data_IF_721157253333
#
_entry.id   IF_721157253333
#
_cell.length_a   1.000
_cell.length_b   1.000
_cell.length_c   1.000
_cell.angle_alpha   90.00
_cell.angle_beta   90.00
_cell.angle_gamma   90.00
#
_symmetry.space_group_name_H-M   'P 1'
#
loop_
_entity.id
_entity.type
_entity.pdbx_description
1 polymer ?
#
# COMPACT_ATOMS: atom_id res chain seq x y z
N UNK A 1 9.60 -26.23 -4.92
CA UNK A 1 8.82 -25.19 -5.46
C UNK A 1 9.70 -24.19 -6.27
N UNK A 2 8.71 -24.02 -7.70
CA UNK A 2 9.10 -23.11 -8.30
C UNK A 2 9.82 -21.91 -8.00
N UNK A 3 10.53 -21.24 -8.67
CA UNK A 3 10.50 -19.49 -8.16
C UNK A 3 9.54 -18.34 -8.59
N UNK A 4 8.78 -19.00 -9.35
CA UNK A 4 7.78 -18.61 -9.47
C UNK A 4 6.71 -18.32 -8.11
N UNK A 5 7.01 -19.17 -7.43
CA UNK A 5 6.10 -18.97 -6.24
C UNK A 5 6.44 -18.56 -5.04
N UNK A 6 7.81 -18.53 -4.72
CA UNK A 6 8.20 -17.78 -3.73
C UNK A 6 8.32 -15.96 -4.01
N UNK A 7 8.69 -15.60 -5.44
CA UNK A 7 8.60 -14.80 -5.80
C UNK A 7 7.38 -13.57 -5.52
N UNK A 8 6.09 -14.70 -5.93
CA UNK A 8 4.62 -14.59 -6.11
C UNK A 8 4.75 -13.63 -4.15
N UNK A 9 4.97 -14.82 -3.64
CA UNK A 9 4.35 -14.97 -2.25
C UNK A 9 5.61 -13.50 -1.43
N UNK A 10 6.69 -13.33 -1.60
CA UNK A 10 7.64 -11.95 -1.54
C UNK A 10 6.96 -11.08 -1.59
N UNK A 11 6.73 -10.72 -3.19
CA UNK A 11 6.02 -9.29 -3.18
C UNK A 11 4.72 -9.31 -2.81
N UNK A 12 4.09 -10.17 -2.34
CA UNK A 12 2.38 -9.76 -1.71
C UNK A 12 2.65 -10.01 -0.30
N UNK A 13 3.75 -10.46 0.40
CA UNK A 13 4.12 -10.11 2.40
C UNK A 13 4.90 -8.93 2.08
N UNK A 14 5.49 -8.16 1.17
CA UNK A 14 6.16 -6.57 0.78
C UNK A 14 4.85 -5.71 1.00
N UNK A 15 3.83 -6.40 0.34
CA UNK A 15 2.84 -5.39 -0.36
C UNK A 15 2.11 -4.90 1.11
N UNK A 16 1.78 -6.25 2.00
CA UNK A 16 1.03 -6.25 2.65
C UNK A 16 1.30 -5.10 4.46
N UNK A 17 3.03 -5.74 4.22
CA UNK A 17 3.98 -5.06 5.16
C UNK A 17 3.91 -3.52 4.71
N UNK A 18 3.88 -3.32 3.07
CA UNK A 18 3.99 -1.64 3.03
C UNK A 18 2.60 -0.91 3.09
N UNK A 19 1.42 -1.54 3.00
CA UNK A 19 0.43 -0.89 3.57
C UNK A 19 0.40 -0.61 5.19
N UNK A 20 0.72 -1.84 5.92
CA UNK A 20 0.51 -1.38 7.41
C UNK A 20 1.40 -0.29 8.05
N UNK A 21 2.71 0.08 6.86
CA UNK A 21 3.76 1.23 7.48
C UNK A 21 3.44 2.44 7.16
N UNK A 22 2.63 2.53 5.84
CA UNK A 22 1.84 3.32 5.23
C UNK A 22 1.07 4.28 5.79
N UNK A 23 -0.06 3.20 6.89
CA UNK A 23 -0.87 3.44 8.09
C UNK A 23 -0.50 4.26 8.85
N UNK A 24 0.61 3.50 9.17
CA UNK A 24 1.45 4.33 10.54
C UNK A 24 2.08 5.13 10.46
N UNK A 25 2.44 5.72 9.66
CA UNK A 25 3.57 6.72 8.86
C UNK A 25 3.10 7.83 7.97
N UNK A 26 2.13 7.44 6.87
CA UNK A 26 1.68 8.11 6.18
C UNK A 26 0.91 9.57 6.23
N UNK A 27 0.84 9.86 7.46
CA UNK A 27 -0.09 11.29 7.97
C UNK A 27 0.49 12.75 7.69
N UNK A 28 1.85 12.12 7.13
CA UNK A 28 2.60 13.61 6.82
C UNK A 28 3.50 13.40 5.85
N UNK A 29 3.89 14.21 4.68
CA UNK A 29 4.61 13.95 3.52
C UNK A 29 6.12 13.56 3.84
N UNK A 30 6.59 14.02 4.70
CA UNK A 30 7.86 12.69 5.61
C UNK A 30 7.93 11.65 5.81
N UNK A 31 6.71 11.69 6.82
CA UNK A 31 6.49 10.01 7.18
C UNK A 31 5.37 9.09 6.03
N UNK A 32 5.41 9.65 4.82
CA UNK A 32 5.37 8.90 3.88
C UNK A 32 6.23 8.60 3.12
N UNK A 33 6.84 9.51 2.51
CA UNK A 33 8.61 9.49 2.37
C UNK A 33 9.39 8.06 3.26
N UNK A 34 9.25 8.37 4.88
CA UNK A 34 9.26 6.82 5.59
C UNK A 34 8.74 6.04 5.24
N UNK A 35 7.44 5.79 5.06
CA UNK A 35 6.64 4.15 4.82
C UNK A 35 7.04 4.01 3.60
N UNK A 36 7.40 4.61 2.49
CA UNK A 36 8.23 4.44 1.13
C UNK A 36 9.45 3.61 0.81
N UNK A 37 10.26 4.07 1.80
CA UNK A 37 11.88 3.65 1.96
C UNK A 37 11.91 2.84 2.93
N UNK A 38 10.73 2.60 3.72
CA UNK A 38 11.32 1.77 4.87
C UNK A 38 10.12 0.25 4.49
N UNK A 39 8.85 1.30 4.08
CA UNK A 39 8.46 -0.23 3.30
C UNK A 39 9.09 -1.10 1.87
N UNK A 40 10.25 -0.60 1.13
CA UNK A 40 10.79 -0.89 0.24
C UNK A 40 11.84 -1.84 1.13
N UNK A 41 12.60 -1.28 2.20
CA UNK A 41 14.02 -2.08 2.79
C UNK A 41 12.96 -3.19 3.71
N UNK A 42 12.15 -3.32 4.22
CA UNK A 42 11.63 -4.17 4.85
C UNK A 42 10.83 -5.30 4.33
N UNK A 43 10.26 -4.91 3.00
CA UNK A 43 9.92 -6.03 2.39
C UNK A 43 10.81 -6.67 1.47
N UNK A 44 12.42 -5.62 1.10
CA UNK A 44 13.41 -6.89 0.81
C UNK A 44 13.83 -7.19 1.80
N UNK A 45 14.09 -7.41 2.75
CA UNK A 45 14.47 -8.00 4.27
C UNK A 45 13.65 -9.42 4.21
N UNK A 46 12.31 -8.50 3.79
CA UNK A 46 11.31 -10.62 4.20
C UNK A 46 11.49 -10.97 2.77
N UNK A 47 11.96 -10.76 2.02
CA UNK A 47 12.14 -11.18 0.78
C UNK A 47 13.30 -12.15 0.37
N UNK A 48 14.85 -11.59 1.23
CA UNK A 48 16.15 -12.10 1.69
C UNK A 48 15.65 -13.11 2.62
N UNK A 49 14.66 -13.21 3.19
CA UNK A 49 14.47 -14.50 4.31
C UNK A 49 13.71 -15.42 3.76
N UNK A 50 13.53 -15.57 2.68
CA UNK A 50 12.30 -16.24 2.42
C UNK A 50 13.75 -17.51 0.74
N UNK A 51 13.93 -16.61 -0.15
CA UNK A 51 15.03 -16.63 -0.97
C UNK A 51 16.36 -15.89 -1.44
N UNK A 52 16.40 -15.65 -2.72
CA UNK A 52 17.90 -15.04 -3.33
C UNK A 52 17.59 -13.84 -3.88
N UNK A 53 18.07 -13.35 -4.34
CA UNK A 53 18.42 -11.95 -4.77
C UNK A 53 16.86 -11.51 -5.54
N UNK A 54 15.95 -12.61 -6.24
CA UNK A 54 14.73 -12.43 -7.05
C UNK A 54 13.89 -12.21 -6.38
N UNK A 55 13.65 -12.59 -4.88
CA UNK A 55 12.74 -12.66 -3.81
C UNK A 55 13.12 -11.27 -3.06
N UNK A 56 14.35 -11.17 -2.46
CA UNK A 56 14.69 -10.09 -1.93
C UNK A 56 14.46 -8.29 -3.21
N UNK A 57 14.31 -8.35 -4.52
CA UNK A 57 13.82 -7.61 -5.37
C UNK A 57 12.34 -7.52 -5.47
N UNK A 58 11.63 -8.71 -5.68
CA UNK A 58 10.00 -8.48 -5.26
C UNK A 58 9.65 -7.78 -4.33
N UNK A 59 9.87 -8.68 -2.98
CA UNK A 59 9.71 -8.28 -1.55
C UNK A 59 9.35 -6.36 -1.26
N UNK A 60 10.90 -5.87 -1.73
CA UNK A 60 11.33 -5.00 -1.67
C UNK A 60 9.99 -3.59 -2.89
N UNK A 61 9.80 -4.20 -3.95
CA UNK A 61 9.08 -3.82 -5.23
C UNK A 61 7.32 -3.43 -4.74
N UNK A 62 6.74 -4.77 -3.30
CA UNK A 62 6.13 -5.09 -3.06
C UNK A 62 5.84 -4.13 -1.82
N UNK A 63 6.72 -3.97 -1.38
CA UNK A 63 6.68 -3.10 0.12
C UNK A 63 6.81 -1.90 -0.40
N UNK A 64 7.12 -0.91 -1.44
CA UNK A 64 7.20 -0.07 -2.04
C UNK A 64 6.17 0.17 -2.69
N UNK A 65 5.11 -1.02 -3.47
CA UNK A 65 3.76 -0.51 -3.93
C UNK A 65 2.96 -0.42 -2.96
N UNK A 66 2.72 -1.35 -1.92
CA UNK A 66 1.91 -1.07 -1.05
C UNK A 66 1.90 0.19 0.17
N UNK A 67 2.93 0.29 0.28
CA UNK A 67 2.78 1.80 1.11
C UNK A 67 2.33 2.97 0.00
N UNK A 68 2.72 2.84 -1.24
CA UNK A 68 2.38 4.19 -2.42
C UNK A 68 0.66 3.70 -2.77
N UNK A 69 -0.04 2.67 -2.78
CA UNK A 69 -1.30 2.25 -3.06
C UNK A 69 -1.62 2.96 -1.47
N UNK A 70 -1.52 2.59 -0.10
CA UNK A 70 -2.15 2.94 0.91
C UNK A 70 -2.00 4.65 1.00
N UNK A 71 -1.07 5.09 0.52
CA UNK A 71 -0.90 6.28 0.64
C UNK A 71 -1.81 7.36 0.22
N UNK A 72 -2.93 7.20 -1.02
CA UNK A 72 -3.79 7.76 -1.65
C UNK A 72 -5.44 7.49 -0.25
N UNK A 73 -5.05 6.34 0.42
CA UNK A 73 -6.15 6.29 1.06
C UNK A 73 -6.09 6.91 2.49
N UNK A 74 -4.98 6.85 3.13
CA UNK A 74 -4.25 7.62 3.96
C UNK A 74 -4.47 9.31 3.98
N UNK A 75 -3.84 9.75 3.24
CA UNK A 75 -4.06 11.14 2.56
C UNK A 75 -5.46 11.45 2.63
N UNK A 76 -5.96 10.87 1.79
CA UNK A 76 -7.72 10.84 1.81
C UNK A 76 -8.54 10.42 3.07
N UNK A 77 -8.44 9.95 4.01
CA UNK A 77 -9.04 10.01 5.42
C UNK A 77 -8.87 11.23 5.82
N UNK A 78 -7.69 11.25 6.59
CA UNK A 78 -6.45 12.51 7.08
C UNK A 78 -7.65 14.14 6.66
N UNK A 79 -7.54 13.89 5.33
CA UNK A 79 -8.29 15.14 4.87
C UNK A 79 -9.58 15.32 5.19
N UNK A 80 -10.75 14.05 5.77
CA UNK A 80 -11.60 14.05 5.95
C UNK A 80 -12.02 13.97 7.46
N UNK A 81 -11.01 14.69 7.94
CA UNK A 81 -11.10 14.20 9.64
C UNK A 81 -10.82 12.90 10.56
N UNK A 82 -10.52 12.16 9.86
CA UNK A 82 -10.29 10.52 10.02
C UNK A 82 -8.99 10.53 11.99
N UNK A 83 -9.55 9.84 12.75
CA UNK A 83 -8.11 10.16 13.62
C UNK A 83 -7.29 8.75 13.35
N UNK A 84 -6.26 9.36 13.98
CA UNK A 84 -4.86 8.66 14.04
C UNK A 84 -5.03 6.87 13.88
N UNK A 85 -5.55 6.29 15.06
CA UNK A 85 -5.55 5.30 15.37
C UNK A 85 -7.09 4.83 15.06
N UNK A 86 -7.60 5.56 14.62
CA UNK A 86 -8.90 4.18 13.70
C UNK A 86 -8.20 3.96 12.43
N UNK A 87 -7.83 4.62 12.02
CA UNK A 87 -6.70 4.72 10.57
C UNK A 87 -6.08 3.71 10.41
N UNK A 88 -5.05 3.84 11.39
CA UNK A 88 -3.59 3.34 11.66
C UNK A 88 -4.58 1.25 12.33
N UNK A 89 -5.57 1.09 12.96
CA UNK A 89 -6.09 -0.09 12.84
C UNK A 89 -6.86 -0.70 11.95
N UNK A 90 -7.71 0.20 10.89
CA UNK A 90 -8.33 -0.20 9.68
C UNK A 90 -7.10 -0.38 8.75
N UNK A 91 -6.75 0.01 8.45
CA UNK A 91 -5.81 0.00 7.37
C UNK A 91 -4.32 -0.55 7.54
N UNK A 92 -4.05 -0.89 8.45
CA UNK A 92 -3.12 -1.91 9.04
C UNK A 92 -3.60 -3.36 9.15
N UNK A 93 -4.94 -3.41 9.80
CA UNK A 93 -5.73 -4.98 9.31
C UNK A 93 -6.06 -5.10 8.06
N UNK A 94 -6.26 -4.06 7.17
CA UNK A 94 -6.50 -4.37 5.72
C UNK A 94 -4.69 -4.67 5.24
N UNK A 95 -3.67 -4.11 5.43
CA UNK A 95 -2.29 -4.68 4.90
C UNK A 95 -2.27 -5.70 5.83
N UNK A 96 -2.25 -6.35 6.80
CA UNK A 96 -2.35 -7.38 7.52
C UNK A 96 -3.23 -8.35 6.75
N UNK A 97 -4.20 -8.55 6.51
CA UNK A 97 -5.18 -9.24 5.44
C UNK A 97 -4.03 -9.48 3.92
N UNK A 98 -3.95 -8.69 3.49
CA UNK A 98 -3.31 -8.48 2.04
C UNK A 98 -1.71 -9.36 2.32
N UNK A 99 -0.90 -9.52 3.60
CA UNK A 99 -0.11 -9.91 3.62
C UNK A 99 -0.32 -12.11 3.92
N UNK A 100 -1.49 -11.95 4.67
CA UNK A 100 -2.01 -13.37 4.96
C UNK A 100 -2.97 -13.86 3.59
N UNK A 101 -3.41 -12.99 2.47
CA UNK A 101 -3.50 -13.58 1.50
C UNK A 101 -2.65 -14.07 0.66
N UNK A 102 -1.62 -13.20 0.49
CA UNK A 102 -0.24 -13.54 -0.16
C UNK A 102 0.44 -14.84 0.27
N UNK A 103 -0.01 -15.42 0.81
CA UNK A 103 0.54 -17.08 1.75
C UNK A 103 -0.25 -17.99 0.28
N UNK A 104 -0.89 -17.45 -0.85
CA UNK A 104 -1.52 -17.98 -1.67
C UNK A 104 -0.76 -17.01 -3.07
N UNK A 105 0.38 -17.84 -3.09
CA UNK A 105 0.89 -16.87 -4.12
C UNK A 105 0.80 -16.08 -5.70
N UNK A 106 -0.29 -16.72 -6.07
CA UNK A 106 -1.48 -15.75 -7.21
C UNK A 106 -1.67 -14.46 -6.91
N UNK A 107 -2.58 -14.56 -5.56
CA UNK A 107 -3.19 -13.49 -4.67
C UNK A 107 -1.79 -12.06 -4.76
N UNK A 108 -0.46 -12.60 -4.37
CA UNK A 108 0.56 -11.65 -4.25
C UNK A 108 1.02 -11.27 -5.77
N UNK A 109 0.70 -11.94 -6.74
CA UNK A 109 0.37 -10.87 -8.04
C UNK A 109 -0.33 -10.22 -8.65
N UNK A 110 -1.82 -10.83 -8.32
CA UNK A 110 -2.80 -10.21 -8.43
C UNK A 110 -3.16 -8.61 -7.44
N UNK A 111 -2.93 -9.11 -6.08
CA UNK A 111 -2.67 -7.29 -5.11
C UNK A 111 -1.71 -6.68 -5.48
N UNK A 112 -0.27 -6.72 -6.21
CA UNK A 112 1.01 -6.16 -6.88
C UNK A 112 0.17 -4.95 -7.94
N UNK A 113 -0.78 -5.49 -8.46
CA UNK A 113 -1.16 -4.80 -9.51
C UNK A 113 -3.12 -3.83 -8.82
N UNK A 114 -3.86 -4.80 -8.38
CA UNK A 114 -5.04 -4.18 -7.82
C UNK A 114 -4.98 -3.02 -7.31
N UNK A 115 -4.09 -3.00 -6.05
CA UNK A 115 -4.22 -2.24 -5.48
C UNK A 115 -3.58 -1.03 -5.85
N UNK A 116 -2.51 -1.15 -6.87
CA UNK A 116 -2.06 0.40 -7.62
C UNK A 116 -3.19 1.19 -8.56
N UNK A 117 -3.83 0.10 -9.15
CA UNK A 117 -5.25 0.47 -9.91
C UNK A 117 -6.14 1.29 -9.44
N UNK A 118 -6.70 0.91 -8.05
CA UNK A 118 -7.52 1.66 -7.03
C UNK A 118 -7.09 2.26 -6.60
N UNK A 119 -5.77 2.63 -6.01
CA UNK A 119 -5.14 3.68 -5.79
C UNK A 119 -5.29 4.72 -6.87
N UNK A 120 -5.14 5.02 -8.38
CA UNK A 120 -5.41 5.52 -9.27
C UNK A 120 -6.47 5.86 -9.58
N UNK A 121 -7.71 5.02 -9.38
CA UNK A 121 -9.32 5.23 -9.74
C UNK A 121 -9.32 6.30 -8.23
N UNK A 122 -9.09 6.09 -7.34
CA UNK A 122 -9.60 7.08 -6.16
C UNK A 122 -9.56 8.24 -6.34
N UNK A 123 -8.05 8.95 -7.20
CA UNK A 123 -7.26 10.15 -6.98
C UNK A 123 -8.46 11.00 -8.32
N UNK A 124 -8.78 9.85 -9.32
CA UNK A 124 -9.95 10.69 -10.24
C UNK A 124 -11.12 11.41 -9.71
N UNK A 125 -11.74 10.54 -8.48
CA UNK A 125 -12.53 10.93 -8.05
C UNK A 125 -13.04 11.49 -7.09
N UNK A 126 -11.90 13.09 -6.93
CA UNK A 126 -11.57 14.33 -6.21
C UNK A 126 -12.46 15.18 -6.95
N UNK A 127 -12.75 14.99 -8.52
CA UNK A 127 -13.16 16.18 -9.22
C UNK A 127 -14.82 16.40 -8.88
N UNK A 128 -15.08 17.20 -8.53
CA UNK A 128 -14.99 19.09 -8.62
C UNK A 128 -15.56 19.41 -7.12
N UNK A 129 -14.94 20.06 -6.44
CA UNK A 129 -15.65 20.68 -4.96
C UNK A 129 -15.98 21.97 -5.62
N UNK A 130 -16.10 22.49 -6.89
CA UNK A 130 -16.83 23.81 -7.56
C UNK A 130 -17.59 24.20 -8.04
N UNK A 131 -18.03 22.87 -9.02
CA UNK A 131 -19.17 23.09 -10.03
C UNK A 131 -20.48 23.43 -9.30
N UNK A 132 -20.90 23.17 -7.98
CA UNK A 132 -21.95 23.56 -7.57
C UNK A 132 -22.16 24.61 -6.66
N UNK A 133 -20.89 25.13 -6.59
CA UNK A 133 -20.90 27.08 -6.56
C UNK A 133 -20.67 27.86 -7.21
N UNK A 134 -20.58 27.81 -8.04
CA UNK A 134 -20.92 28.61 -9.34
C UNK A 134 -22.17 28.93 -9.73
N UNK A 135 -23.15 28.50 -9.21
CA UNK A 135 -24.61 28.19 -9.52
C UNK A 135 -25.05 29.24 -8.44
N UNK A 136 -24.35 29.52 -7.38
CA UNK A 136 -24.48 30.47 -6.08
C UNK A 136 -23.93 32.36 -6.09
N UNK A 137 -23.11 32.28 -6.82
CA UNK A 137 -22.36 33.62 -7.06
C UNK A 137 -23.03 34.07 -8.17
N UNK A 138 -24.19 34.09 -8.64
CA UNK A 138 -25.04 35.14 -9.57
C UNK A 138 -26.30 35.77 -8.94
#
# INVERSE_FOLDING_TARGET
MGAWYTIGLSLGLGLGVGVVLSALLGMNSAGLATALVAGAATGALVGLLIGDTAETIAGGIGGFLGALSAAAVVIGATRRGATRLGLAAFVGLAGALVALLSLIPLVGYLAAVALPVLAARMRGRQAARFAGLRTLAK
#
